data_IF_456351056053
#
_entry.id   IF_456351056053
#
_cell.length_a   1.000
_cell.length_b   1.000
_cell.length_c   1.000
_cell.angle_alpha   90.00
_cell.angle_beta   90.00
_cell.angle_gamma   90.00
#
_symmetry.space_group_name_H-M   'P 1'
#
loop_
_entity.id
_entity.type
_entity.pdbx_description
1 polymer ?
#
# COMPACT_ATOMS: atom_id res chain seq x y z
N UNK A 1 33.60 -14.16 12.24
CA UNK A 1 31.71 -14.60 12.20
C UNK A 1 31.05 -13.72 13.04
N UNK A 2 30.19 -13.34 12.23
CA UNK A 2 28.82 -12.54 12.43
C UNK A 2 27.80 -13.25 13.74
N UNK A 3 27.61 -12.92 14.77
CA UNK A 3 26.68 -12.96 15.91
C UNK A 3 25.38 -12.12 15.55
N UNK A 4 24.07 -12.64 15.60
CA UNK A 4 23.09 -12.34 15.41
C UNK A 4 22.24 -12.53 16.88
N UNK A 5 22.57 -11.06 16.78
CA UNK A 5 21.79 -10.18 18.46
C UNK A 5 19.99 -10.83 18.06
N UNK A 6 19.68 -11.57 18.71
CA UNK A 6 18.18 -11.97 18.86
C UNK A 6 17.87 -11.90 20.44
N UNK A 7 16.42 -11.32 20.64
CA UNK A 7 16.11 -11.08 21.89
C UNK A 7 15.43 -12.76 22.96
N UNK A 8 15.29 -12.53 23.93
CA UNK A 8 15.56 -13.95 24.99
C UNK A 8 14.27 -14.63 24.10
N UNK A 9 13.35 -14.09 23.96
CA UNK A 9 12.13 -14.63 23.78
C UNK A 9 12.14 -15.14 22.72
N UNK A 10 12.57 -14.82 21.29
CA UNK A 10 12.79 -15.48 20.41
C UNK A 10 13.40 -16.61 20.19
N UNK A 11 14.73 -16.63 20.62
CA UNK A 11 15.64 -17.51 21.20
C UNK A 11 14.92 -18.31 21.49
N UNK A 12 14.15 -18.10 22.76
CA UNK A 12 13.30 -19.75 23.55
C UNK A 12 12.10 -20.13 22.20
N UNK A 13 11.50 -19.26 21.34
CA UNK A 13 10.59 -19.75 20.64
C UNK A 13 11.03 -20.34 19.35
N UNK A 14 12.60 -20.30 19.15
CA UNK A 14 13.21 -21.28 17.95
C UNK A 14 14.10 -22.24 18.54
N UNK A 15 14.46 -22.00 19.79
CA UNK A 15 14.94 -23.40 20.70
C UNK A 15 13.42 -24.24 20.68
N UNK A 16 12.41 -23.75 21.28
CA UNK A 16 11.24 -25.15 20.98
C UNK A 16 10.89 -25.82 20.10
N UNK A 17 10.64 -24.41 18.82
CA UNK A 17 10.54 -25.18 17.51
C UNK A 17 11.63 -26.09 17.00
N UNK A 18 12.67 -26.17 17.68
CA UNK A 18 13.70 -26.74 17.19
C UNK A 18 13.85 -28.46 17.91
N UNK A 19 13.60 -28.16 18.77
CA UNK A 19 12.91 -29.06 19.74
C UNK A 19 11.75 -30.16 19.22
N UNK A 20 10.83 -29.58 18.96
CA UNK A 20 9.56 -29.97 18.44
C UNK A 20 9.73 -30.19 17.01
N UNK A 21 11.06 -29.91 15.97
CA UNK A 21 11.23 -30.66 14.83
C UNK A 21 12.55 -31.50 15.20
N UNK A 22 13.19 -31.76 16.23
CA UNK A 22 14.52 -32.49 16.45
C UNK A 22 15.42 -32.28 15.55
N UNK A 23 15.50 -31.20 15.77
CA UNK A 23 16.51 -30.49 15.19
C UNK A 23 18.23 -29.55 15.38
N UNK A 24 19.24 -29.16 15.51
CA UNK A 24 19.73 -28.31 16.38
C UNK A 24 19.47 -27.03 15.73
N UNK A 25 19.83 -26.01 17.36
CA UNK A 25 19.11 -24.59 16.74
C UNK A 25 19.41 -24.15 15.31
N UNK A 26 21.26 -23.98 14.79
CA UNK A 26 21.30 -23.46 13.96
C UNK A 26 20.79 -24.43 12.39
N UNK A 27 20.24 -25.44 12.24
CA UNK A 27 19.21 -26.11 11.08
C UNK A 27 18.14 -24.99 11.35
N UNK A 28 17.21 -25.35 12.88
CA UNK A 28 16.55 -24.73 12.72
C UNK A 28 15.87 -23.17 12.44
N UNK A 29 16.96 -22.43 12.41
CA UNK A 29 17.06 -20.84 12.42
C UNK A 29 17.38 -21.00 10.93
N UNK A 30 18.18 -21.71 9.58
CA UNK A 30 17.85 -21.71 8.76
C UNK A 30 16.66 -21.92 7.86
N UNK A 31 15.79 -22.95 8.27
CA UNK A 31 14.68 -23.72 8.14
C UNK A 31 13.63 -22.58 8.20
N UNK A 32 13.60 -21.95 9.37
CA UNK A 32 12.57 -21.00 9.50
C UNK A 32 12.93 -19.60 8.65
N UNK A 33 14.09 -19.23 8.03
CA UNK A 33 14.44 -18.08 7.65
C UNK A 33 14.10 -18.41 6.03
N UNK A 34 14.45 -19.53 5.80
CA UNK A 34 13.69 -20.19 4.15
C UNK A 34 12.38 -19.73 4.29
N UNK A 35 11.65 -20.29 5.18
CA UNK A 35 10.00 -20.98 5.33
C UNK A 35 9.31 -19.57 5.40
N UNK A 36 10.25 -18.27 6.28
CA UNK A 36 10.02 -16.32 6.22
C UNK A 36 10.14 -15.97 4.97
N UNK A 37 10.93 -16.47 4.14
CA UNK A 37 11.90 -15.78 2.84
C UNK A 37 10.62 -16.60 1.68
N UNK A 38 10.25 -17.83 1.93
CA UNK A 38 9.52 -18.32 0.79
C UNK A 38 7.74 -17.64 1.53
N UNK A 39 7.28 -17.38 2.73
CA UNK A 39 6.26 -17.03 3.15
C UNK A 39 5.90 -15.29 3.05
N UNK A 40 7.13 -14.51 2.69
CA UNK A 40 7.07 -12.99 3.19
C UNK A 40 6.65 -12.41 1.25
N UNK A 41 5.78 -11.71 1.38
CA UNK A 41 5.77 -11.26 0.09
C UNK A 41 6.70 -10.78 -0.21
N UNK A 42 7.46 -11.38 -1.59
CA UNK A 42 7.96 -10.45 -2.09
C UNK A 42 7.09 -9.13 -2.71
N UNK A 43 6.84 -8.01 -1.74
CA UNK A 43 6.53 -6.84 -1.52
C UNK A 43 7.14 -6.67 -3.42
N UNK A 44 5.91 -6.63 -4.73
CA UNK A 44 6.40 -5.96 -5.40
C UNK A 44 6.47 -4.43 -5.05
N UNK A 45 7.53 -4.06 -5.55
CA UNK A 45 7.24 -2.24 -5.93
C UNK A 45 5.81 -2.23 -6.73
N UNK A 46 4.50 -1.29 -5.87
CA UNK A 46 3.25 -1.68 -6.48
C UNK A 46 3.62 -1.10 -8.23
N UNK A 47 3.38 -1.72 -9.03
CA UNK A 47 3.15 -1.93 -10.05
C UNK A 47 2.43 -0.38 -10.49
N UNK A 48 2.81 -0.12 -11.28
CA UNK A 48 2.56 1.70 -12.21
C UNK A 48 0.96 1.30 -12.15
N UNK A 49 0.77 0.10 -12.93
CA UNK A 49 -0.86 0.23 -13.00
C UNK A 49 -1.80 -0.52 -11.94
N UNK A 50 -1.12 -0.67 -10.73
CA UNK A 50 -1.57 -1.07 -9.41
C UNK A 50 -1.91 0.22 -8.96
N UNK A 51 -1.09 1.44 -8.80
CA UNK A 51 -0.84 2.60 -8.15
C UNK A 51 -2.17 3.34 -9.03
N UNK A 52 -2.71 3.30 -10.41
CA UNK A 52 -3.11 3.57 -11.18
C UNK A 52 -4.29 3.37 -11.11
N UNK A 53 -4.72 2.02 -10.64
CA UNK A 53 -5.95 1.78 -10.19
C UNK A 53 -6.42 1.83 -9.00
N UNK A 54 -5.13 2.02 -8.46
CA UNK A 54 -6.42 2.46 -6.37
C UNK A 54 -6.45 3.93 -6.61
N UNK A 55 -5.44 4.69 -7.44
CA UNK A 55 -6.08 6.10 -7.84
C UNK A 55 -7.03 6.24 -8.57
N UNK A 56 -7.53 5.32 -9.64
CA UNK A 56 -8.58 5.86 -9.90
C UNK A 56 -9.88 5.41 -9.00
N UNK A 57 -10.13 4.12 -8.11
CA UNK A 57 -11.08 3.67 -6.85
C UNK A 57 -10.87 5.11 -6.12
N UNK A 58 -9.92 5.82 -5.62
CA UNK A 58 -10.15 6.65 -5.13
C UNK A 58 -10.63 7.86 -5.20
N UNK A 59 -10.63 8.18 -6.66
CA UNK A 59 -11.34 9.14 -7.15
C UNK A 59 -12.71 8.93 -7.32
N UNK A 60 -13.20 7.78 -7.81
CA UNK A 60 -14.06 7.47 -8.12
C UNK A 60 -15.19 7.36 -6.61
N UNK A 61 -14.69 7.24 -5.72
CA UNK A 61 -14.97 7.53 -3.99
C UNK A 61 -15.46 8.60 -3.69
N UNK A 62 -14.37 9.55 -4.29
CA UNK A 62 -14.58 11.04 -3.83
C UNK A 62 -15.51 12.01 -4.59
N UNK A 63 -15.92 11.57 -6.11
CA UNK A 63 -16.62 11.50 -7.20
C UNK A 63 -18.34 11.26 -6.29
N UNK A 64 -18.57 10.12 -5.64
CA UNK A 64 -19.73 9.84 -5.42
C UNK A 64 -19.74 10.29 -4.36
N UNK A 65 -18.80 10.24 -3.26
CA UNK A 65 -19.34 11.61 -2.52
C UNK A 65 -19.45 12.69 -2.34
N UNK A 66 -18.43 13.82 -2.86
CA UNK A 66 -18.88 14.77 -3.08
C UNK A 66 -20.17 14.98 -3.65
N UNK A 67 -20.59 14.28 -4.69
CA UNK A 67 -21.74 14.15 -5.36
C UNK A 67 -22.98 14.23 -4.34
N UNK A 68 -23.23 13.06 -3.23
CA UNK A 68 -24.62 13.16 -2.26
C UNK A 68 -24.36 14.48 -1.24
N UNK A 69 -23.06 14.85 -1.25
CA UNK A 69 -22.93 16.09 -0.08
C UNK A 69 -23.38 17.32 -1.23
N UNK A 70 -23.29 17.57 -2.38
CA UNK A 70 -23.98 18.84 -3.30
C UNK A 70 -25.40 18.67 -3.32
N UNK A 71 -25.86 20.15 -3.13
CA UNK A 71 -27.47 20.12 -3.04
C UNK A 71 -27.99 19.59 -4.15
N UNK A 72 -28.79 18.84 -4.55
CA UNK A 72 -29.43 17.87 -5.30
C UNK A 72 -30.10 19.08 -6.44
N UNK A 73 -30.98 19.83 -5.90
CA UNK A 73 -31.27 21.51 -6.47
C UNK A 73 -30.31 21.92 -7.37
N UNK A 74 -29.48 21.79 -7.35
CA UNK A 74 -28.36 22.38 -8.48
C UNK A 74 -28.35 22.27 -10.07
N UNK A 75 -27.70 22.70 -10.81
CA UNK A 75 -28.23 21.68 -12.24
C UNK A 75 -26.65 21.05 -12.27
N UNK A 76 -27.19 19.77 -13.38
CA UNK A 76 -26.33 18.47 -13.22
C UNK A 76 -24.63 19.23 -13.21
N UNK A 77 -24.69 20.10 -14.32
CA UNK A 77 -23.55 20.74 -15.14
C UNK A 77 -22.68 21.84 -13.97
N UNK A 78 -23.25 21.96 -13.31
CA UNK A 78 -22.93 22.68 -12.26
C UNK A 78 -22.06 22.18 -11.06
N UNK A 79 -23.02 20.76 -10.77
CA UNK A 79 -22.61 20.21 -9.86
C UNK A 79 -20.83 19.22 -10.31
N UNK A 80 -21.28 18.84 -11.38
CA UNK A 80 -20.21 18.25 -11.93
C UNK A 80 -19.00 19.46 -12.10
N UNK A 81 -19.24 20.49 -12.23
CA UNK A 81 -17.64 21.87 -12.49
C UNK A 81 -17.17 21.66 -11.14
N UNK A 82 -18.45 21.49 -10.13
CA UNK A 82 -17.74 21.46 -8.69
C UNK A 82 -17.35 20.56 -8.18
N UNK A 83 -17.41 19.57 -8.49
CA UNK A 83 -16.75 17.64 -7.84
C UNK A 83 -15.51 18.40 -8.13
N UNK A 84 -15.26 18.86 -10.38
CA UNK A 84 -13.92 18.41 -10.80
C UNK A 84 -12.82 19.28 -10.30
N UNK A 85 -13.91 20.87 -9.50
CA UNK A 85 -12.77 21.92 -8.99
C UNK A 85 -12.29 20.68 -7.85
N UNK A 86 -12.65 19.93 -7.08
CA UNK A 86 -12.19 19.67 -5.81
C UNK A 86 -11.45 18.45 -5.75
N UNK A 87 -11.97 17.62 -7.03
CA UNK A 87 -11.06 16.29 -7.13
C UNK A 87 -9.46 16.80 -7.87
N UNK A 88 -9.58 17.40 -8.89
CA UNK A 88 -8.84 17.86 -9.72
C UNK A 88 -7.95 19.45 -9.21
N UNK A 89 -8.61 19.86 -8.24
CA UNK A 89 -7.72 21.43 -7.60
C UNK A 89 -8.07 22.46 -8.69
N UNK A 90 -8.13 23.48 -8.56
CA UNK A 90 -7.97 24.86 -9.53
C UNK A 90 -7.23 24.63 -10.63
N UNK A 91 -7.82 25.02 -11.78
CA UNK A 91 -6.83 24.45 -13.17
C UNK A 91 -5.15 25.26 -13.08
N UNK A 92 -5.06 26.19 -12.17
CA UNK A 92 -3.92 26.90 -12.19
C UNK A 92 -2.76 26.07 -11.56
N UNK A 93 -3.11 25.21 -10.67
CA UNK A 93 -2.36 24.18 -9.81
C UNK A 93 -2.77 22.63 -10.45
N UNK A 94 -3.28 21.93 -11.10
CA UNK A 94 -3.66 20.84 -11.55
C UNK A 94 -2.09 20.38 -11.98
N UNK A 95 -1.12 21.41 -12.90
CA UNK A 95 -0.15 20.43 -13.39
C UNK A 95 1.02 20.65 -12.24
N UNK A 96 0.74 21.27 -11.14
CA UNK A 96 1.92 21.07 -9.68
C UNK A 96 1.14 19.82 -9.27
N UNK A 97 0.25 18.66 -9.25
CA UNK A 97 -0.10 17.52 -8.65
C UNK A 97 1.52 16.99 -8.66
N UNK A 98 1.65 16.34 -8.00
CA UNK A 98 2.89 15.20 -7.71
C UNK A 98 2.33 13.85 -7.85
N UNK A 99 0.99 13.53 -7.61
CA UNK A 99 0.35 12.00 -7.48
C UNK A 99 0.09 11.76 -9.04
N UNK A 100 -0.12 12.70 -9.75
CA UNK A 100 -0.45 12.35 -11.22
C UNK A 100 0.83 12.42 -12.07
N UNK A 101 1.12 11.51 -13.36
CA UNK A 101 1.86 11.27 -14.43
C UNK A 101 1.80 12.75 -15.07
N UNK A 102 3.36 13.46 -14.61
CA UNK A 102 2.99 15.10 -15.50
C UNK A 102 3.44 14.45 -16.86
N UNK A 103 2.28 15.11 -18.24
CA UNK A 103 2.04 15.06 -19.50
C UNK A 103 3.42 16.16 -19.52
N UNK A 104 4.46 15.27 -20.07
CA UNK A 104 5.10 15.94 -21.12
C UNK A 104 4.84 16.37 -22.34
N UNK A 105 4.12 18.00 -22.49
CA UNK A 105 4.60 18.58 -23.80
C UNK A 105 5.98 19.19 -24.56
#
# INVERSE_FOLDING_TARGET
>A
MSAVKMPAGLTAAVDAWAEAHQLVRSDAICRLVELGLKRAPAAPPPSSATIASDFARIEERAVHEIDRLLDPALPADERERRIRRLTEGPPEFSHERIDLPKVRT
#
